data_IF_598729650284
#
_entry.id   IF_598729650284
#
_cell.length_a   1.000
_cell.length_b   1.000
_cell.length_c   1.000
_cell.angle_alpha   90.00
_cell.angle_beta   90.00
_cell.angle_gamma   90.00
#
_symmetry.space_group_name_H-M   'P 1'
#
loop_
_entity.id
_entity.type
_entity.pdbx_description
1 polymer ?
#
# COMPACT_ATOMS: atom_id res chain seq x y z
N UNK A 1 -38.14 -12.73 -30.84
CA UNK A 1 -36.71 -13.39 -30.87
C UNK A 1 -36.07 -13.19 -31.70
N UNK A 2 -34.38 -12.18 -31.11
CA UNK A 2 -33.66 -11.77 -31.67
C UNK A 2 -32.88 -12.05 -30.72
N UNK A 3 -31.69 -12.45 -31.12
CA UNK A 3 -30.37 -13.02 -30.04
C UNK A 3 -29.23 -12.22 -30.31
N UNK A 4 -28.46 -11.18 -30.05
CA UNK A 4 -27.61 -10.37 -29.92
C UNK A 4 -26.42 -11.59 -29.72
N UNK A 5 -25.91 -11.93 -30.56
CA UNK A 5 -24.72 -12.27 -30.58
C UNK A 5 -23.63 -11.42 -30.13
N UNK A 6 -23.16 -11.17 -28.58
CA UNK A 6 -22.48 -10.10 -28.63
C UNK A 6 -21.17 -10.87 -28.26
N UNK A 7 -19.91 -10.86 -29.14
CA UNK A 7 -18.84 -11.14 -29.34
C UNK A 7 -17.57 -10.66 -27.71
N UNK A 8 -17.17 -11.63 -27.09
CA UNK A 8 -16.68 -11.28 -25.75
C UNK A 8 -15.86 -10.29 -25.71
N UNK A 9 -14.94 -9.43 -27.21
CA UNK A 9 -14.45 -7.94 -27.48
C UNK A 9 -15.34 -7.02 -27.48
N UNK A 10 -16.59 -6.83 -27.31
CA UNK A 10 -17.56 -6.05 -27.73
C UNK A 10 -17.75 -5.40 -26.29
N UNK A 11 -17.00 -4.15 -25.93
CA UNK A 11 -17.08 -3.68 -25.05
C UNK A 11 -16.58 -4.22 -23.68
N UNK A 12 -15.43 -3.77 -23.65
CA UNK A 12 -14.90 -3.58 -21.89
C UNK A 12 -15.02 -2.47 -21.71
N UNK A 13 -15.95 -2.14 -20.65
CA UNK A 13 -16.59 -0.91 -19.76
C UNK A 13 -15.14 0.06 -19.96
N UNK A 14 -14.88 1.20 -20.84
CA UNK A 14 -13.92 2.45 -20.48
C UNK A 14 -13.72 2.64 -19.08
N UNK A 15 -12.69 3.29 -18.67
CA UNK A 15 -12.01 3.66 -17.34
C UNK A 15 -13.54 4.49 -16.72
N UNK A 16 -14.08 5.06 -17.18
CA UNK A 16 -15.14 6.16 -16.67
C UNK A 16 -16.70 5.15 -16.81
N UNK A 17 -16.78 3.86 -16.89
CA UNK A 17 -17.83 3.32 -17.09
C UNK A 17 -17.60 2.27 -15.85
N UNK A 18 -16.40 1.81 -15.59
CA UNK A 18 -16.46 1.08 -14.45
C UNK A 18 -16.98 2.15 -12.65
N UNK A 19 -17.60 1.24 -12.43
CA UNK A 19 -18.09 1.54 -10.94
C UNK A 19 -17.06 2.25 -10.53
N UNK A 20 -16.96 3.80 -10.47
CA UNK A 20 -15.95 4.40 -9.51
C UNK A 20 -16.49 4.70 -8.60
N UNK A 21 -15.73 4.40 -7.59
CA UNK A 21 -16.09 4.55 -6.03
C UNK A 21 -17.22 4.11 -5.11
N UNK A 22 -16.81 3.15 -4.13
CA UNK A 22 -17.58 2.54 -3.32
C UNK A 22 -17.54 3.64 -2.06
N UNK A 23 -17.75 5.10 -2.34
CA UNK A 23 -17.55 6.36 -1.80
C UNK A 23 -16.50 6.45 -1.09
N UNK A 24 -15.51 5.56 -1.22
CA UNK A 24 -14.01 5.29 -0.51
C UNK A 24 -12.90 6.17 -1.53
N UNK A 25 -12.24 7.31 -1.06
CA UNK A 25 -11.06 7.73 -2.48
C UNK A 25 -10.62 6.35 -2.94
N UNK A 26 -10.70 6.60 -4.24
CA UNK A 26 -10.45 5.22 -5.26
C UNK A 26 -8.60 5.35 -4.98
N UNK A 27 -8.13 3.76 -4.68
CA UNK A 27 -6.37 4.33 -4.87
C UNK A 27 -6.33 4.34 -5.90
N UNK A 28 -5.53 5.44 -5.89
CA UNK A 28 -4.79 5.30 -7.48
C UNK A 28 -3.42 4.85 -7.69
N UNK A 29 -3.12 4.36 -8.64
CA UNK A 29 -1.72 4.02 -8.84
C UNK A 29 -0.56 4.80 -8.26
N UNK A 30 -0.88 6.34 -8.39
CA UNK A 30 0.21 7.39 -7.83
C UNK A 30 0.26 7.54 -6.51
N UNK A 31 -0.93 7.23 -5.50
CA UNK A 31 -0.78 6.80 -3.90
C UNK A 31 -0.25 5.70 -3.52
N UNK A 32 -0.06 4.43 -4.50
CA UNK A 32 1.19 3.36 -4.22
C UNK A 32 2.40 3.99 -4.59
N UNK A 33 2.40 4.26 -5.85
CA UNK A 33 3.57 4.84 -6.47
C UNK A 33 4.92 5.50 -5.65
N UNK A 34 3.98 6.72 -5.00
CA UNK A 34 4.93 7.86 -3.86
C UNK A 34 5.60 7.54 -2.69
N UNK A 35 4.37 6.86 -2.11
CA UNK A 35 5.06 6.04 -1.01
C UNK A 35 6.76 4.97 -0.91
N UNK A 36 6.43 4.14 -2.14
CA UNK A 36 7.09 3.10 -2.87
C UNK A 36 8.40 3.42 -3.54
N UNK A 37 8.11 4.68 -3.58
CA UNK A 37 9.35 5.41 -4.68
C UNK A 37 10.14 6.15 -2.72
N UNK A 38 9.59 6.71 -1.48
CA UNK A 38 9.96 7.53 -1.26
C UNK A 38 10.81 6.58 -0.15
N UNK A 39 10.59 5.23 0.15
CA UNK A 39 11.19 4.01 0.93
C UNK A 39 12.31 3.94 0.00
N UNK A 40 12.34 3.95 -1.37
CA UNK A 40 13.46 3.19 -2.74
C UNK A 40 14.52 4.75 -2.62
N UNK A 41 14.25 5.83 -2.50
CA UNK A 41 15.16 7.01 -1.90
C UNK A 41 15.75 7.05 -0.12
N UNK A 42 14.58 6.68 0.63
CA UNK A 42 15.11 6.67 2.07
C UNK A 42 16.64 5.65 2.14
N UNK A 43 16.20 4.23 1.21
CA UNK A 43 16.75 3.16 1.16
C UNK A 43 18.78 3.70 0.41
N UNK A 44 18.25 4.28 -0.23
CA UNK A 44 19.85 4.39 -1.25
C UNK A 44 20.55 5.54 -0.18
N UNK A 45 19.43 6.98 0.44
CA UNK A 45 20.22 7.98 1.38
C UNK A 45 20.29 7.25 2.38
N UNK A 46 20.20 6.42 3.33
CA UNK A 46 20.38 5.51 4.58
C UNK A 46 21.21 4.25 4.52
N UNK A 47 21.66 3.93 3.03
CA UNK A 47 22.48 2.69 3.02
C UNK A 47 22.93 2.37 4.18
N UNK A 48 23.84 2.63 4.71
CA UNK A 48 24.28 2.46 5.86
C UNK A 48 23.89 2.46 7.30
N UNK A 49 22.45 2.84 7.55
CA UNK A 49 21.32 2.71 8.21
C UNK A 49 20.60 1.87 8.45
N UNK A 50 20.58 0.90 9.66
CA UNK A 50 19.13 -0.20 9.49
C UNK A 50 18.45 0.20 11.22
N UNK A 51 18.36 1.39 11.35
CA UNK A 51 17.40 1.23 12.46
C UNK A 51 16.32 2.21 12.19
N UNK A 52 15.78 2.25 11.22
CA UNK A 52 14.08 2.49 10.65
C UNK A 52 13.42 1.36 9.85
N UNK A 53 12.16 2.03 9.73
CA UNK A 53 11.46 1.17 9.06
C UNK A 53 10.38 2.21 8.38
N UNK A 54 9.80 1.83 6.76
CA UNK A 54 9.27 3.08 6.40
C UNK A 54 7.49 1.63 6.23
N UNK A 55 6.49 1.97 6.66
CA UNK A 55 5.50 1.34 6.20
C UNK A 55 4.83 2.11 5.34
N UNK A 56 3.66 1.12 4.75
CA UNK A 56 2.77 1.55 3.55
C UNK A 56 1.80 0.92 3.84
N UNK A 57 0.53 1.49 3.87
CA UNK A 57 -1.18 0.89 3.98
C UNK A 57 -0.80 0.28 5.06
N UNK A 58 0.03 0.22 6.55
CA UNK A 58 -0.12 -0.42 7.61
C UNK A 58 -1.14 0.23 8.52
N UNK A 59 -1.81 -0.09 9.53
CA UNK A 59 -2.81 0.02 10.46
C UNK A 59 -1.63 0.22 11.96
N UNK A 60 -1.57 1.51 12.31
CA UNK A 60 -0.59 1.87 13.58
C UNK A 60 -2.00 1.68 14.37
N UNK A 61 -1.92 0.87 15.50
CA UNK A 61 -2.44 1.35 16.61
C UNK A 61 -1.60 1.65 18.04
N UNK A 62 -2.41 2.81 18.13
CA UNK A 62 -2.14 4.05 19.41
C UNK A 62 -3.31 3.56 21.10
N UNK A 63 -4.11 2.90 20.67
CA UNK A 63 -4.45 2.59 21.93
C UNK A 63 -6.02 1.31 21.70
N UNK A 64 -5.75 0.47 22.47
CA UNK A 64 -6.24 -0.75 22.46
C UNK A 64 -7.75 -1.40 21.86
N UNK A 65 -8.42 0.11 22.31
CA UNK A 65 -9.62 0.18 22.22
C UNK A 65 -10.32 1.16 20.66
N UNK A 66 -9.17 2.09 19.75
CA UNK A 66 -9.19 3.00 18.95
C UNK A 66 -9.19 1.98 17.62
N UNK A 67 -10.06 2.19 16.46
CA UNK A 67 -9.70 1.41 15.59
C UNK A 67 -7.97 2.25 15.32
N UNK A 68 -7.45 1.36 14.25
CA UNK A 68 -6.28 1.64 13.77
C UNK A 68 -5.63 2.59 12.39
N UNK A 69 -4.91 3.53 12.78
CA UNK A 69 -4.33 4.60 11.59
C UNK A 69 -4.10 4.24 10.35
N UNK A 70 -4.50 3.60 9.35
CA UNK A 70 -4.14 3.30 8.21
C UNK A 70 -3.24 4.75 7.28
N UNK A 71 -2.33 5.30 7.53
CA UNK A 71 -1.75 6.07 6.61
C UNK A 71 -1.06 5.23 5.58
N UNK A 72 -1.31 6.27 4.26
CA UNK A 72 -0.78 5.99 2.73
C UNK A 72 1.03 5.73 3.12
N UNK A 73 1.38 6.47 4.28
CA UNK A 73 3.03 5.72 4.34
C UNK A 73 3.79 6.69 5.63
N UNK A 74 4.40 5.79 6.86
CA UNK A 74 4.67 6.17 8.14
C UNK A 74 6.56 5.71 7.77
N UNK A 75 7.04 6.91 8.57
CA UNK A 75 8.58 6.35 8.59
C UNK A 75 9.02 6.19 10.60
N UNK A 76 9.06 5.29 10.81
CA UNK A 76 10.27 4.99 12.19
C UNK A 76 11.35 5.00 12.65
N UNK A 77 11.50 5.75 13.38
CA UNK A 77 13.64 5.40 13.40
C UNK A 77 13.45 5.33 14.94
N UNK A 78 14.96 4.61 15.01
CA UNK A 78 15.13 3.75 16.07
C UNK A 78 14.90 2.40 16.76
N UNK A 79 14.35 2.12 15.58
CA UNK A 79 13.66 0.40 15.84
C UNK A 79 14.59 -0.28 15.22
N UNK A 80 14.29 -1.12 16.16
CA UNK A 80 15.41 -2.70 16.20
C UNK A 80 14.54 -3.40 15.20
N UNK A 81 15.79 -3.98 14.37
CA UNK A 81 15.65 -5.34 13.20
C UNK A 81 15.30 -6.15 13.99
N UNK A 82 14.81 -7.05 14.29
CA UNK A 82 15.16 -8.94 14.70
C UNK A 82 15.03 -9.52 13.20
N UNK A 83 16.00 -9.72 13.02
CA UNK A 83 16.19 -11.28 12.29
C UNK A 83 16.47 -12.60 12.67
N UNK A 84 15.03 -13.11 12.79
CA UNK A 84 15.08 -14.60 13.42
C UNK A 84 15.91 -15.24 12.39
N UNK A 85 16.60 -16.50 13.08
CA UNK A 85 17.35 -17.49 12.15
C UNK A 85 16.39 -18.28 11.22
N UNK A 86 14.97 -18.24 10.66
CA UNK A 86 14.13 -18.18 9.76
C UNK A 86 14.02 -17.00 8.89
N UNK A 87 14.94 -15.93 8.92
CA UNK A 87 14.72 -15.14 7.82
C UNK A 87 13.44 -13.86 7.98
N UNK A 88 12.58 -13.89 8.98
CA UNK A 88 11.45 -13.51 9.30
C UNK A 88 11.68 -12.21 9.56
N UNK A 89 11.41 -10.74 9.63
CA UNK A 89 11.94 -9.77 10.16
C UNK A 89 10.33 -9.55 11.24
N UNK A 90 10.83 -9.30 12.06
CA UNK A 90 9.85 -8.86 13.48
C UNK A 90 10.34 -7.13 14.13
N UNK A 91 9.41 -6.67 13.75
CA UNK A 91 9.42 -5.21 14.60
C UNK A 91 9.31 -5.47 15.90
N UNK A 92 9.97 -4.81 17.10
CA UNK A 92 9.58 -5.00 18.14
C UNK A 92 9.66 -3.40 18.68
#
# INVERSE_FOLDING_TARGET
MSWYSTTPLDCLPSSAELPDSDDTPVDNELQNLIPNLLEAILALAWNDRADWFFGVDMGIYYAPLQPPLVPDGFLSLGVERFVEEEGRLKLC
#
